data_IF_367844706127
#
_entry.id   IF_367844706127
#
_cell.length_a   1.000
_cell.length_b   1.000
_cell.length_c   1.000
_cell.angle_alpha   90.00
_cell.angle_beta   90.00
_cell.angle_gamma   90.00
#
_symmetry.space_group_name_H-M   'P 1'
#
loop_
_entity.id
_entity.type
_entity.pdbx_description
1 polymer ?
#
# COMPACT_ATOMS: atom_id res chain seq x y z
N UNK A 1 21.53 16.01 -15.73
CA UNK A 1 22.51 15.21 -14.74
C UNK A 1 22.17 15.02 -13.56
N UNK A 2 20.65 15.89 -13.27
CA UNK A 2 21.51 15.03 -11.44
C UNK A 2 20.39 14.13 -11.78
N UNK A 3 19.60 13.25 -12.35
CA UNK A 3 18.93 12.31 -12.41
C UNK A 3 19.75 10.90 -12.54
N UNK A 4 20.90 10.68 -13.07
CA UNK A 4 21.65 9.55 -13.40
C UNK A 4 22.84 9.31 -12.20
N UNK A 5 22.79 10.41 -11.45
CA UNK A 5 23.75 10.43 -10.58
C UNK A 5 23.66 9.78 -9.06
N UNK A 6 22.58 9.86 -8.73
CA UNK A 6 21.34 9.61 -7.81
C UNK A 6 20.86 8.09 -7.94
N UNK A 7 20.54 7.48 -9.06
CA UNK A 7 20.41 6.25 -9.47
C UNK A 7 21.71 4.92 -9.38
N UNK A 8 22.88 5.30 -9.30
CA UNK A 8 24.11 5.09 -9.40
C UNK A 8 23.70 4.24 -7.75
N UNK A 9 23.58 5.20 -6.51
CA UNK A 9 24.39 5.25 -5.26
C UNK A 9 22.99 4.29 -4.68
N UNK A 10 21.86 4.36 -5.37
CA UNK A 10 20.62 3.82 -5.30
C UNK A 10 20.64 2.04 -5.22
N UNK A 11 21.26 1.77 -6.06
CA UNK A 11 21.85 0.15 -6.11
C UNK A 11 22.35 -0.67 -5.37
N UNK A 12 23.44 0.45 -4.80
CA UNK A 12 24.13 -1.12 -3.80
C UNK A 12 24.09 -0.84 -2.26
N UNK A 13 23.08 0.49 -2.36
CA UNK A 13 22.22 0.80 -0.92
C UNK A 13 20.98 -0.28 -0.79
N UNK A 14 20.16 -0.52 -1.88
CA UNK A 14 19.08 -1.22 -1.93
C UNK A 14 19.32 -2.55 -1.97
N UNK A 15 20.75 -3.36 -2.24
CA UNK A 15 21.58 -4.54 -1.98
C UNK A 15 21.37 -4.87 -0.52
N UNK A 16 21.78 -4.11 0.13
CA UNK A 16 22.45 -4.07 1.95
C UNK A 16 21.25 -4.02 2.61
N UNK A 17 19.98 -3.00 1.88
CA UNK A 17 18.63 -2.93 2.87
C UNK A 17 17.86 -4.14 2.58
N UNK A 18 17.92 -4.85 1.12
CA UNK A 18 17.20 -6.29 1.44
C UNK A 18 18.09 -7.11 2.36
N UNK A 19 18.95 -6.91 2.54
CA UNK A 19 19.69 -8.30 3.46
C UNK A 19 19.12 -8.24 4.87
N UNK A 20 19.05 -7.07 5.54
CA UNK A 20 18.57 -6.74 6.78
C UNK A 20 17.21 -6.70 7.15
N UNK A 21 16.87 -7.38 7.74
CA UNK A 21 15.70 -7.36 9.21
C UNK A 21 14.67 -8.21 8.83
N UNK A 22 14.00 -9.55 9.90
CA UNK A 22 13.24 -9.83 9.61
C UNK A 22 11.22 -9.29 9.99
N UNK A 23 10.71 -9.49 9.28
CA UNK A 23 9.11 -8.73 8.49
C UNK A 23 8.11 -9.50 8.40
N UNK A 24 7.41 -9.97 9.41
CA UNK A 24 6.26 -10.24 8.94
C UNK A 24 4.85 -10.04 7.95
N UNK A 25 3.86 -9.67 7.04
CA UNK A 25 2.94 -9.16 7.03
C UNK A 25 1.54 -9.97 6.60
N UNK A 26 1.00 -10.02 7.41
CA UNK A 26 -0.53 -10.11 6.50
C UNK A 26 -1.27 -9.02 5.07
N UNK A 27 -0.84 -9.66 3.90
CA UNK A 27 -1.48 -9.02 3.10
C UNK A 27 -2.61 -9.89 2.49
N UNK A 28 -3.42 -9.13 2.65
CA UNK A 28 -4.69 -9.38 1.40
C UNK A 28 -4.38 -9.66 0.08
N UNK A 29 -4.02 -10.04 -0.64
CA UNK A 29 -3.64 -10.34 -2.26
C UNK A 29 -4.31 -10.46 -3.46
N UNK A 30 -4.99 -9.49 -3.78
CA UNK A 30 -6.22 -9.98 -5.06
C UNK A 30 -5.24 -10.53 -5.96
N UNK A 31 -5.43 -11.57 -6.66
CA UNK A 31 -5.03 -12.11 -8.25
C UNK A 31 -3.43 -12.21 -8.57
N UNK A 32 -3.14 -13.56 -8.22
CA UNK A 32 -2.30 -14.25 -8.59
C UNK A 32 -2.87 -15.38 -9.83
N UNK A 33 -2.81 -14.58 -11.21
CA UNK A 33 -3.58 -15.34 -12.43
C UNK A 33 -2.06 -16.21 -12.98
N UNK A 34 -2.26 -17.49 -12.82
CA UNK A 34 -1.95 -18.03 -14.19
C UNK A 34 -2.73 -19.82 -14.24
N UNK A 35 -3.50 -19.57 -15.40
CA UNK A 35 -3.78 -21.07 -16.22
C UNK A 35 -4.32 -22.33 -15.34
N UNK A 36 -5.76 -21.96 -15.61
CA UNK A 36 -6.76 -22.99 -16.36
C UNK A 36 -7.27 -24.32 -15.38
N UNK A 37 -8.13 -24.17 -14.60
CA UNK A 37 -8.78 -25.30 -14.27
C UNK A 37 -10.31 -24.87 -13.58
N UNK A 38 -11.30 -25.26 -14.40
CA UNK A 38 -12.38 -25.16 -14.35
C UNK A 38 -13.76 -24.66 -12.54
N UNK A 39 -14.13 -23.25 -12.98
CA UNK A 39 -15.37 -23.30 -12.35
C UNK A 39 -15.09 -23.19 -10.26
N UNK A 40 -14.53 -22.84 -9.84
CA UNK A 40 -14.28 -21.99 -8.51
C UNK A 40 -14.08 -20.56 -8.32
N UNK A 41 -15.20 -19.88 -8.45
CA UNK A 41 -15.74 -18.61 -8.23
C UNK A 41 -14.75 -17.82 -6.58
N UNK A 42 -14.02 -17.05 -7.28
CA UNK A 42 -13.86 -15.87 -6.87
C UNK A 42 -13.79 -15.38 -5.27
N UNK A 43 -13.32 -16.67 -4.05
CA UNK A 43 -13.62 -15.95 -2.79
C UNK A 43 -11.97 -15.04 -2.87
N UNK A 44 -12.00 -14.15 -2.16
CA UNK A 44 -10.82 -13.20 -1.74
C UNK A 44 -10.18 -14.09 -0.98
N UNK A 45 -8.77 -14.32 -1.49
CA UNK A 45 -8.25 -15.74 -1.18
C UNK A 45 -6.96 -14.45 0.23
N UNK A 46 -6.92 -14.52 0.62
CA UNK A 46 -6.56 -13.92 2.13
C UNK A 46 -5.32 -14.31 2.41
N UNK A 47 -3.93 -13.97 2.51
CA UNK A 47 -2.93 -14.62 2.70
C UNK A 47 -2.30 -13.84 3.82
N UNK A 48 -1.67 -15.20 4.90
CA UNK A 48 -0.92 -14.44 6.03
C UNK A 48 0.34 -14.29 5.59
N UNK A 49 1.06 -13.47 5.29
CA UNK A 49 2.55 -13.65 4.88
C UNK A 49 3.64 -13.13 6.49
N UNK A 50 4.47 -14.14 6.27
CA UNK A 50 5.21 -13.97 7.83
C UNK A 50 6.48 -14.40 7.45
N UNK A 51 7.44 -14.03 7.98
CA UNK A 51 8.75 -13.77 7.88
C UNK A 51 9.58 -15.13 8.89
N UNK A 52 9.64 -15.83 7.96
CA UNK A 52 10.52 -17.43 8.40
C UNK A 52 12.25 -17.29 8.41
N UNK A 53 12.83 -17.68 8.86
CA UNK A 53 14.44 -18.22 8.44
C UNK A 53 15.15 -16.82 6.89
N UNK A 54 14.53 -15.69 7.60
CA UNK A 54 15.13 -14.83 6.54
C UNK A 54 13.69 -14.36 5.21
N UNK A 55 13.10 -15.52 4.87
CA UNK A 55 12.23 -15.41 3.68
C UNK A 55 10.66 -15.20 4.01
N UNK A 56 10.35 -14.35 3.00
CA UNK A 56 9.08 -13.93 3.57
C UNK A 56 8.21 -15.77 3.03
N UNK A 57 7.06 -16.27 4.14
CA UNK A 57 6.56 -17.52 3.51
C UNK A 57 4.83 -17.01 3.65
N UNK A 58 3.81 -17.31 2.65
CA UNK A 58 2.17 -17.12 2.09
C UNK A 58 2.04 -18.09 2.80
N UNK A 59 1.02 -18.10 3.33
CA UNK A 59 0.03 -19.10 4.19
C UNK A 59 -0.91 -18.42 4.22
N UNK A 60 -1.75 -19.20 3.00
CA UNK A 60 -3.03 -19.11 2.73
C UNK A 60 -4.35 -19.42 3.69
N UNK A 61 -5.53 -18.67 4.23
CA UNK A 61 -6.19 -18.83 5.26
C UNK A 61 -7.85 -18.97 4.36
N UNK A 62 -7.72 -20.02 4.33
CA UNK A 62 -8.82 -20.87 4.05
C UNK A 62 -10.43 -20.43 4.77
N UNK A 63 -11.23 -20.78 4.06
CA UNK A 63 -12.62 -20.64 4.67
C UNK A 63 -13.49 -21.99 4.59
N UNK A 64 -14.35 -22.22 5.81
CA UNK A 64 -15.07 -22.86 6.11
C UNK A 64 -16.73 -22.76 6.44
N UNK A 65 -17.53 -22.34 5.43
CA UNK A 65 -18.36 -21.48 5.55
C UNK A 65 -18.29 -20.25 5.96
N UNK A 66 -18.59 -19.16 7.42
CA UNK A 66 -18.38 -17.96 7.26
C UNK A 66 -16.77 -18.29 8.19
N UNK A 67 -16.35 -19.22 8.65
CA UNK A 67 -15.36 -18.85 9.62
C UNK A 67 -13.86 -18.86 8.77
N UNK A 68 -13.18 -18.29 9.09
CA UNK A 68 -11.21 -18.15 8.59
C UNK A 68 -10.91 -19.48 9.28
N UNK A 69 -10.05 -20.23 8.21
CA UNK A 69 -9.58 -21.24 8.56
C UNK A 69 -8.09 -21.39 8.57
N UNK A 70 -7.07 -22.00 9.46
CA UNK A 70 -5.87 -21.94 9.10
C UNK A 70 -4.91 -23.80 10.01
N UNK A 71 -4.34 -24.15 9.49
CA UNK A 71 -3.84 -24.94 10.03
C UNK A 71 -5.13 -26.26 10.55
N UNK A 72 -6.17 -26.11 10.35
CA UNK A 72 -7.31 -27.35 10.43
C UNK A 72 -8.30 -26.52 11.61
N UNK A 73 -8.08 -25.30 12.44
CA UNK A 73 -8.76 -24.68 13.52
C UNK A 73 -9.60 -23.50 12.44
N UNK A 74 -10.43 -23.40 12.87
CA UNK A 74 -11.72 -21.77 12.79
C UNK A 74 -11.72 -20.79 13.89
N UNK A 75 -12.02 -20.15 12.76
CA UNK A 75 -12.24 -18.78 13.72
C UNK A 75 -13.53 -17.57 13.10
N UNK A 76 -13.93 -17.49 13.59
CA UNK A 76 -15.01 -15.99 13.23
C UNK A 76 -14.37 -15.07 12.43
N UNK A 77 -13.09 -14.54 13.44
CA UNK A 77 -12.39 -13.19 13.00
C UNK A 77 -11.51 -13.57 12.31
N UNK A 78 -10.42 -12.75 11.75
CA UNK A 78 -8.67 -12.67 11.55
C UNK A 78 -8.65 -11.98 12.60
N UNK A 79 -9.03 -10.86 13.43
CA UNK A 79 -7.74 -10.70 14.34
C UNK A 79 -7.85 -11.49 15.97
N UNK A 80 -8.66 -12.34 15.74
CA UNK A 80 -8.96 -13.15 17.21
C UNK A 80 -8.16 -15.01 16.45
N UNK A 81 -7.71 -15.09 15.45
CA UNK A 81 -7.01 -16.24 14.46
C UNK A 81 -5.57 -15.62 14.82
N UNK A 82 -5.19 -14.27 14.61
CA UNK A 82 -3.74 -13.90 14.93
C UNK A 82 -3.20 -14.03 16.39
N UNK A 83 -4.15 -13.15 17.07
CA UNK A 83 -4.11 -13.27 18.61
C UNK A 83 -4.17 -14.81 19.41
N UNK A 84 -5.02 -15.97 18.46
CA UNK A 84 -4.99 -16.85 18.97
C UNK A 84 -3.04 -17.81 18.93
N UNK A 85 -2.70 -17.76 17.39
CA UNK A 85 -1.48 -18.06 17.35
C UNK A 85 -0.63 -17.63 18.38
N UNK A 86 -0.53 -16.05 18.37
CA UNK A 86 0.49 -14.72 19.00
C UNK A 86 0.51 -15.48 20.19
N UNK A 87 -0.68 -15.57 21.08
CA UNK A 87 -0.65 -16.65 22.65
C UNK A 87 -0.27 -17.85 22.40
N UNK A 88 -1.00 -18.89 21.72
CA UNK A 88 -0.36 -19.92 22.45
C UNK A 88 1.03 -20.58 21.61
N UNK A 89 1.41 -19.46 21.04
CA UNK A 89 2.64 -20.20 20.00
C UNK A 89 2.80 -21.47 19.05
N UNK A 90 1.46 -21.97 18.75
CA UNK A 90 1.43 -23.14 17.71
C UNK A 90 2.04 -22.72 16.25
N UNK A 91 2.47 -23.94 15.93
CA UNK A 91 2.82 -23.81 14.41
C UNK A 91 1.29 -23.11 13.67
N UNK A 92 1.90 -22.16 12.69
CA UNK A 92 0.85 -21.84 11.70
C UNK A 92 0.96 -22.55 10.14
N UNK A 93 1.83 -23.58 10.17
CA UNK A 93 2.42 -24.77 8.91
C UNK A 93 2.41 -26.22 9.08
N UNK A 94 2.00 -26.87 8.64
CA UNK A 94 1.85 -28.20 9.16
C UNK A 94 3.63 -28.73 8.90
N UNK A 95 3.88 -28.37 8.18
CA UNK A 95 5.29 -28.97 7.74
C UNK A 95 6.50 -27.84 8.41
N UNK A 96 6.53 -26.70 7.94
CA UNK A 96 7.00 -25.88 8.71
C UNK A 96 6.84 -25.00 10.17
N UNK A 97 7.78 -25.43 11.13
CA UNK A 97 7.19 -25.39 12.31
C UNK A 97 7.82 -23.69 12.81
N UNK A 98 6.24 -22.78 11.77
CA UNK A 98 6.52 -21.40 11.89
C UNK A 98 5.90 -20.78 12.97
N UNK A 99 6.32 -20.31 13.89
CA UNK A 99 5.69 -19.52 15.37
C UNK A 99 5.35 -18.26 15.10
N UNK A 100 4.29 -17.64 15.37
CA UNK A 100 3.54 -16.73 14.76
C UNK A 100 4.48 -15.61 16.26
N UNK A 101 4.97 -14.94 16.12
CA UNK A 101 5.95 -14.12 17.85
C UNK A 101 5.78 -12.65 17.97
N UNK A 102 5.18 -11.88 16.62
CA UNK A 102 5.06 -10.28 16.38
C UNK A 102 3.97 -10.36 15.18
N UNK A 103 3.30 -8.88 15.41
CA UNK A 103 2.46 -8.32 14.37
C UNK A 103 2.95 -7.45 14.17
N UNK A 104 2.99 -6.74 12.90
CA UNK A 104 3.74 -5.82 12.10
C UNK A 104 2.74 -4.97 12.07
N UNK A 105 2.58 -3.70 12.85
CA UNK A 105 1.69 -2.29 12.85
C UNK A 105 1.75 -2.02 11.23
N UNK A 106 0.28 -1.45 10.93
CA UNK A 106 0.26 -0.57 9.74
C UNK A 106 1.05 0.52 10.37
N UNK A 107 1.83 1.52 8.63
CA UNK A 107 2.60 2.43 9.51
C UNK A 107 1.24 3.67 9.05
N UNK A 108 1.89 4.85 10.14
CA UNK A 108 1.09 5.61 9.99
C UNK A 108 0.24 6.57 8.89
N UNK A 109 1.63 6.39 7.50
CA UNK A 109 0.91 6.93 6.51
C UNK A 109 0.58 5.88 5.62
N UNK A 110 0.05 4.93 5.87
CA UNK A 110 -0.69 3.92 5.20
C UNK A 110 -2.40 4.11 5.57
N UNK A 111 -3.30 4.58 4.54
CA UNK A 111 -4.62 5.13 4.32
C UNK A 111 -5.79 4.09 4.25
N UNK A 112 -6.38 4.31 5.23
CA UNK A 112 -7.44 3.31 4.56
C UNK A 112 -8.19 3.95 3.57
N UNK A 113 -8.41 3.93 2.67
CA UNK A 113 -9.63 4.32 1.28
C UNK A 113 -10.97 4.62 1.70
N UNK A 114 -11.31 4.13 2.95
CA UNK A 114 -12.84 4.53 3.30
C UNK A 114 -12.67 6.01 3.89
N UNK A 115 -11.52 6.71 4.52
CA UNK A 115 -11.03 7.70 5.38
C UNK A 115 -10.75 9.01 4.26
N UNK A 116 -10.74 8.20 2.97
CA UNK A 116 -10.65 9.46 1.66
C UNK A 116 -11.79 9.57 0.81
N UNK A 117 -12.02 10.90 0.44
CA UNK A 117 -13.23 10.56 -0.54
C UNK A 117 -13.12 11.67 -1.60
N UNK A 118 -13.15 11.37 -3.00
CA UNK A 118 -12.76 11.81 -4.18
C UNK A 118 -14.05 12.86 -4.22
N UNK A 119 -13.30 14.19 -4.65
CA UNK A 119 -14.42 15.57 -4.89
C UNK A 119 -13.47 15.40 -6.58
N UNK A 120 -13.73 16.94 -6.92
CA UNK A 120 -13.98 17.32 -8.69
C UNK A 120 -12.07 16.93 -8.44
N UNK A 121 -11.96 16.73 -10.00
CA UNK A 121 -10.45 16.56 -11.00
C UNK A 121 -10.16 18.01 -11.09
N UNK A 122 -9.16 18.21 -10.34
CA UNK A 122 -8.04 19.34 -10.57
C UNK A 122 -7.00 19.19 -11.54
N UNK A 123 -6.93 17.98 -12.52
CA UNK A 123 -5.53 17.89 -12.70
C UNK A 123 -5.53 16.61 -13.42
N UNK A 124 -4.15 16.84 -14.71
CA UNK A 124 -3.87 15.27 -14.83
C UNK A 124 -2.20 15.13 -14.86
N UNK A 125 -1.76 13.90 -14.08
CA UNK A 125 -0.61 13.54 -14.08
C UNK A 125 -0.13 12.76 -15.48
N UNK A 126 1.29 12.02 -14.95
CA UNK A 126 1.60 10.85 -15.94
C UNK A 126 0.99 9.45 -15.48
N UNK A 127 0.59 9.35 -14.51
CA UNK A 127 -0.18 8.11 -13.82
C UNK A 127 -1.46 7.95 -13.72
N UNK A 128 -2.09 9.36 -13.69
CA UNK A 128 -3.99 8.82 -14.10
C UNK A 128 -3.99 10.83 -13.11
N UNK A 129 -5.35 10.52 -12.81
CA UNK A 129 -5.85 11.98 -12.47
C UNK A 129 -5.70 12.34 -11.38
N UNK A 130 -5.97 13.77 -10.94
CA UNK A 130 -5.64 14.58 -9.66
C UNK A 130 -6.78 14.82 -9.25
N UNK A 131 -7.71 14.50 -8.30
CA UNK A 131 -8.37 15.23 -7.68
C UNK A 131 -8.05 16.27 -6.35
N UNK A 132 -9.09 16.96 -6.20
CA UNK A 132 -9.29 17.76 -4.64
C UNK A 132 -10.32 16.16 -4.19
N UNK A 133 -10.08 16.46 -2.91
CA UNK A 133 -10.67 15.51 -1.60
C UNK A 133 -10.81 15.96 -0.56
N UNK A 134 -11.70 14.98 0.30
CA UNK A 134 -11.46 15.12 1.84
C UNK A 134 -11.03 14.10 2.75
N UNK A 135 -9.57 14.03 3.29
CA UNK A 135 -9.25 12.99 4.09
C UNK A 135 -9.83 13.11 5.98
N UNK A 136 -10.16 12.32 6.06
CA UNK A 136 -11.17 12.17 7.60
C UNK A 136 -9.53 12.05 8.49
N UNK A 137 -9.20 12.74 9.22
CA UNK A 137 -8.36 12.48 10.22
C UNK A 137 -8.66 12.47 11.89
N UNK A 138 -9.00 11.53 12.76
CA UNK A 138 -9.88 11.29 13.53
C UNK A 138 -11.52 11.30 13.18
N UNK A 139 -11.86 12.82 14.11
CA UNK A 139 -12.88 13.08 13.73
C UNK A 139 -13.10 14.19 13.20
N UNK A 140 -12.09 14.87 12.87
CA UNK A 140 -11.77 16.05 12.03
C UNK A 140 -11.69 15.72 10.20
N UNK A 141 -12.21 16.73 9.06
CA UNK A 141 -11.71 16.44 7.79
C UNK A 141 -10.76 17.60 7.60
N UNK A 142 -10.21 17.16 6.54
CA UNK A 142 -8.79 17.66 5.84
C UNK A 142 -8.98 17.71 4.46
N UNK A 143 -9.29 18.92 4.13
CA UNK A 143 -9.19 18.60 2.62
C UNK A 143 -7.62 18.59 1.98
N UNK A 144 -7.68 17.78 0.81
CA UNK A 144 -6.50 17.11 0.20
C UNK A 144 -6.28 17.25 -1.67
N UNK A 145 -4.96 16.99 -2.29
CA UNK A 145 -5.35 16.44 -3.28
C UNK A 145 -4.85 15.07 -3.55
N UNK A 146 -5.63 14.71 -4.20
CA UNK A 146 -5.42 12.79 -4.31
C UNK A 146 -4.72 12.65 -6.00
N UNK A 147 -3.85 11.87 -6.05
CA UNK A 147 -3.55 11.68 -7.10
C UNK A 147 -3.87 9.79 -6.98
N UNK A 148 -4.56 9.72 -8.31
CA UNK A 148 -5.14 8.07 -8.65
C UNK A 148 -4.22 7.99 -9.64
N UNK A 149 -3.90 6.23 -9.20
CA UNK A 149 -3.60 5.51 -10.34
C UNK A 149 -4.37 5.04 -11.34
N UNK A 150 -4.60 5.37 -12.32
CA UNK A 150 -5.42 4.97 -13.96
C UNK A 150 -4.77 4.13 -14.97
N UNK A 151 -3.11 3.12 -14.61
CA UNK A 151 -3.22 2.16 -15.13
C UNK A 151 -3.90 0.51 -14.79
N UNK A 152 -3.61 -0.49 -15.59
CA UNK A 152 -4.48 -1.42 -15.41
C UNK A 152 -3.55 -2.45 -14.34
N UNK A 153 -4.23 -2.98 -13.61
CA UNK A 153 -3.38 -4.15 -12.68
C UNK A 153 -2.39 -4.48 -12.31
N UNK A 154 -1.98 -4.67 -13.93
CA UNK A 154 -1.22 -5.99 -14.54
C UNK A 154 0.02 -5.00 -14.99
N UNK A 155 0.15 -3.97 -15.07
CA UNK A 155 1.01 -2.94 -15.49
C UNK A 155 1.96 -2.68 -14.01
N UNK A 156 2.68 -4.03 -13.39
CA UNK A 156 3.67 -3.81 -12.38
C UNK A 156 5.05 -2.81 -12.47
N UNK A 157 5.53 -2.16 -13.72
CA UNK A 157 6.50 -1.68 -13.71
C UNK A 157 5.95 0.08 -13.54
N UNK A 158 4.68 0.31 -14.15
CA UNK A 158 4.03 1.41 -13.94
C UNK A 158 3.30 1.82 -12.82
N UNK A 159 2.71 0.56 -11.69
CA UNK A 159 2.57 0.30 -10.66
C UNK A 159 3.66 1.02 -9.28
N UNK A 160 5.13 0.17 -9.85
CA UNK A 160 6.37 -0.01 -8.68
C UNK A 160 6.77 1.59 -8.70
N UNK A 161 6.76 2.47 -10.21
CA UNK A 161 6.63 3.97 -10.16
C UNK A 161 5.91 4.73 -9.38
N UNK A 162 4.56 4.51 -9.73
CA UNK A 162 3.84 5.39 -9.03
C UNK A 162 4.39 5.22 -7.32
N UNK A 163 4.25 3.98 -6.75
CA UNK A 163 4.79 4.01 -5.75
C UNK A 163 6.11 4.37 -4.95
N UNK A 164 7.16 4.18 -5.89
CA UNK A 164 8.43 5.11 -5.62
C UNK A 164 8.44 6.34 -5.54
N UNK A 165 7.74 7.10 -6.58
CA UNK A 165 7.09 8.67 -6.76
C UNK A 165 6.70 8.88 -4.92
N UNK A 166 5.36 8.18 -4.42
CA UNK A 166 5.24 8.95 -3.05
C UNK A 166 6.48 8.26 -2.17
N UNK A 167 7.12 6.99 -2.67
CA UNK A 167 7.87 6.60 -1.51
C UNK A 167 9.07 7.66 -1.09
N UNK A 168 9.43 8.30 -2.08
CA UNK A 168 10.51 9.50 -2.60
C UNK A 168 10.31 10.64 -2.15
N UNK A 169 8.99 11.02 -2.10
CA UNK A 169 8.08 12.57 -1.76
C UNK A 169 8.08 12.33 -0.15
N UNK A 170 7.51 11.52 0.51
CA UNK A 170 7.77 11.08 1.95
C UNK A 170 8.90 11.44 2.68
N UNK A 171 10.42 11.08 2.17
CA UNK A 171 11.17 11.59 2.85
C UNK A 171 11.28 13.29 3.43
N UNK A 172 10.89 13.72 2.37
CA UNK A 172 11.02 15.24 2.61
C UNK A 172 9.96 16.11 3.45
N UNK A 173 10.33 16.81 3.94
CA UNK A 173 9.87 18.12 5.18
C UNK A 173 10.14 19.08 4.84
N UNK A 174 9.08 20.53 4.25
CA UNK A 174 9.99 21.47 4.17
C UNK A 174 8.95 22.41 3.36
N UNK A 175 8.87 23.68 3.89
CA UNK A 175 7.46 24.32 3.55
C UNK A 175 7.14 24.31 2.30
N UNK A 176 8.11 24.33 1.33
CA UNK A 176 8.37 24.42 -0.15
C UNK A 176 8.51 23.73 -0.71
N UNK A 177 7.67 22.54 -0.13
CA UNK A 177 7.98 20.85 -1.05
C UNK A 177 6.49 20.51 -0.30
N UNK A 178 5.97 20.25 -1.65
CA UNK A 178 4.61 19.28 -1.35
C UNK A 178 4.51 18.00 -0.75
N UNK A 179 3.80 18.31 0.41
CA UNK A 179 3.95 17.26 1.57
C UNK A 179 3.04 15.75 0.96
N UNK A 180 3.40 14.39 0.95
CA UNK A 180 2.86 13.56 0.70
C UNK A 180 2.09 13.40 2.34
N UNK A 181 0.85 13.48 2.74
CA UNK A 181 0.19 12.92 3.98
C UNK A 181 0.14 11.17 4.34
N UNK A 182 -0.14 10.86 3.31
CA UNK A 182 -0.46 9.03 2.93
C UNK A 182 -0.58 8.59 1.90
N UNK A 183 -0.40 7.30 2.30
CA UNK A 183 -0.63 6.31 0.67
C UNK A 183 -1.85 5.44 0.64
N UNK A 184 -2.91 5.40 -0.05
CA UNK A 184 -3.69 4.49 -0.15
C UNK A 184 -3.55 3.03 -0.90
N UNK A 185 -3.48 2.08 -1.06
CA UNK A 185 -2.90 0.86 -1.57
C UNK A 185 -2.89 -0.31 -1.03
N UNK A 186 -4.08 -0.69 -0.26
CA UNK A 186 -4.92 -1.74 0.04
C UNK A 186 -5.05 -2.11 -1.02
N UNK A 187 -6.24 -1.12 -1.56
CA UNK A 187 -7.30 -1.78 -2.98
C UNK A 187 -7.26 -0.84 -3.74
N UNK A 188 -8.12 -1.11 -4.66
CA UNK A 188 -7.80 -0.43 -5.96
C UNK A 188 -9.23 0.78 -5.91
N UNK A 189 -8.97 2.06 -6.42
CA UNK A 189 -7.42 2.31 -7.16
C UNK A 189 -6.42 2.69 -6.44
N UNK A 190 -5.49 2.86 -6.61
CA UNK A 190 -4.00 2.95 -5.65
C UNK A 190 -4.15 4.66 -5.99
N UNK A 191 -3.91 5.86 -4.25
CA UNK A 191 -4.21 6.97 -4.06
C UNK A 191 -2.81 7.48 -3.47
N UNK A 192 -2.36 8.24 -3.67
CA UNK A 192 -1.46 9.29 -2.78
C UNK A 192 -1.93 10.20 -2.59
N UNK A 193 -2.07 10.85 -1.54
CA UNK A 193 -2.89 11.75 -0.49
C UNK A 193 -1.97 12.31 -0.39
N UNK A 194 -2.25 13.69 -0.93
CA UNK A 194 -1.09 15.10 -0.77
C UNK A 194 -1.83 15.88 -0.01
N UNK A 195 -0.97 17.12 0.49
CA UNK A 195 -1.52 18.57 0.86
C UNK A 195 -1.75 19.16 -0.40
N UNK A 196 -3.50 20.24 -0.45
CA UNK A 196 -3.71 20.66 -1.16
C UNK A 196 -3.67 21.81 -1.47
N UNK A 197 -2.90 22.64 -2.30
CA UNK A 197 -2.34 23.58 -2.91
C UNK A 197 -3.35 24.86 -3.49
N UNK A 198 -4.19 25.46 -2.96
CA UNK A 198 -5.41 26.34 -3.64
C UNK A 198 -4.88 27.27 -4.69
N UNK A 199 -3.71 27.63 -4.40
CA UNK A 199 -3.03 28.77 -5.54
C UNK A 199 -2.82 28.03 -6.99
N UNK A 200 -3.67 27.08 -7.37
CA UNK A 200 -3.04 26.42 -8.55
C UNK A 200 -1.45 26.13 -8.96
N UNK A 201 -1.33 26.22 -10.59
CA UNK A 201 -0.40 25.68 -10.78
C UNK A 201 0.66 26.98 -10.99
N UNK A 202 2.24 27.02 -10.32
CA UNK A 202 3.14 27.82 -10.78
C UNK A 202 2.95 28.34 -12.38
N UNK A 203 2.60 27.15 -13.22
CA UNK A 203 2.40 27.88 -14.64
C UNK A 203 1.45 28.64 -14.88
N UNK A 204 0.07 28.26 -14.67
CA UNK A 204 -1.73 29.18 -14.58
C UNK A 204 -0.98 30.46 -13.91
N UNK A 205 -0.22 30.33 -12.76
CA UNK A 205 -0.09 31.99 -12.11
C UNK A 205 1.40 32.83 -13.16
N UNK A 206 1.83 32.45 -13.48
CA UNK A 206 2.98 33.12 -14.27
C UNK A 206 2.06 33.22 -15.70
N UNK A 207 1.08 32.97 -16.26
CA UNK A 207 0.30 32.90 -17.19
C UNK A 207 -0.56 34.51 -17.03
N UNK A 208 -1.15 34.36 -16.35
CA UNK A 208 -2.40 35.24 -15.34
C UNK A 208 -1.00 36.88 -14.82
N UNK A 209 0.18 36.41 -14.55
CA UNK A 209 0.54 37.82 -14.32
C UNK A 209 1.47 38.57 -15.50
N UNK A 210 1.36 37.48 -16.57
CA UNK A 210 2.00 37.98 -18.02
C UNK A 210 0.90 39.38 -18.37
N UNK A 211 -0.16 38.83 -18.40
CA UNK A 211 -0.88 39.13 -18.88
C UNK A 211 -1.64 40.77 -17.75
N UNK A 212 -0.82 41.00 -16.99
CA UNK A 212 -1.28 42.18 -16.00
C UNK A 212 0.20 43.40 -16.82
#
# INVERSE_FOLDING_TARGET
MLSHYLLQRMNSKLAEYLKARPVSYALTCEKLTRYSILEWVMAPRIIWAVRFEGHPKYIAIGHKGAEFQVTGKCFEKIPDMVKYYMTTREPIHSTLKIIVKRAVPHKEWLISHDRVRLEDEIGKGAFGKVFKGTLQVGHDFQTVAVKTYAGQTKDRKKRAAFLQEARTMREYKHENVLQVIGIACQKEPLMIVLEFCGGGSLLQVCYQTSNL
#
